data_IF_101754631001
#
_entry.id   IF_101754631001
#
_cell.length_a   1.000
_cell.length_b   1.000
_cell.length_c   1.000
_cell.angle_alpha   90.00
_cell.angle_beta   90.00
_cell.angle_gamma   90.00
#
_symmetry.space_group_name_H-M   'P 1'
#
loop_
_entity.id
_entity.type
_entity.pdbx_description
1 polymer ?
#
# COMPACT_ATOMS: atom_id res chain seq x y z
N UNK A 1 4.62 17.00 -11.92
CA UNK A 1 3.84 17.09 -11.21
C UNK A 1 2.60 16.74 -11.71
N UNK A 2 1.81 15.21 -11.44
CA UNK A 2 0.60 15.40 -11.81
C UNK A 2 -0.67 15.96 -10.83
N UNK A 3 -1.30 16.84 -11.58
CA UNK A 3 -2.56 17.46 -10.72
C UNK A 3 -3.37 16.71 -10.06
N UNK A 4 -3.54 15.60 -11.23
CA UNK A 4 -4.16 14.59 -10.46
C UNK A 4 -4.11 13.63 -9.51
N UNK A 5 -2.50 13.60 -9.54
CA UNK A 5 -1.72 12.53 -8.04
C UNK A 5 -2.05 13.52 -6.96
N UNK A 6 -1.88 14.93 -7.04
CA UNK A 6 -2.47 15.50 -5.72
C UNK A 6 -3.67 15.63 -5.44
N UNK A 7 -4.52 15.68 -6.09
CA UNK A 7 -5.96 15.40 -5.73
C UNK A 7 -6.05 14.00 -5.18
N UNK A 8 -5.57 13.31 -5.56
CA UNK A 8 -5.74 11.82 -5.13
C UNK A 8 -5.05 11.79 -3.85
N UNK A 9 -3.78 12.60 -3.29
CA UNK A 9 -3.12 12.15 -2.41
C UNK A 9 -4.00 13.26 -0.99
N UNK A 10 -4.20 14.44 -1.49
CA UNK A 10 -5.01 15.48 -0.76
C UNK A 10 -6.57 14.38 -0.46
N UNK A 11 -7.25 13.57 -1.30
CA UNK A 11 -8.09 12.68 -0.62
C UNK A 11 -7.96 11.84 0.52
N UNK A 12 -6.71 10.67 -0.01
CA UNK A 12 -6.03 10.24 0.95
C UNK A 12 -5.78 10.95 2.59
N UNK A 13 -5.57 12.15 2.26
CA UNK A 13 -5.12 12.74 3.91
C UNK A 13 -6.24 13.01 4.25
N UNK A 14 -7.56 13.34 3.67
CA UNK A 14 -9.23 13.41 4.27
C UNK A 14 -9.51 12.56 4.94
N UNK A 15 -8.88 11.72 4.32
CA UNK A 15 -9.54 10.40 4.35
C UNK A 15 -8.58 9.30 4.62
N UNK A 16 -7.91 8.88 5.45
CA UNK A 16 -6.57 7.60 5.49
C UNK A 16 -7.17 6.47 5.59
N UNK A 17 -8.41 6.17 6.67
CA UNK A 17 -9.12 4.97 6.83
C UNK A 17 -9.76 4.89 6.09
N UNK A 18 -9.97 5.45 4.75
CA UNK A 18 -10.71 5.14 3.74
C UNK A 18 -9.66 4.41 2.39
N UNK A 19 -10.25 3.07 2.32
CA UNK A 19 -9.60 2.70 1.19
C UNK A 19 -10.26 2.73 -0.15
N UNK A 20 -10.85 3.74 -0.20
CA UNK A 20 -11.68 4.05 -2.01
C UNK A 20 -10.74 5.23 -2.37
N UNK A 21 -10.40 5.93 -1.83
CA UNK A 21 -9.34 6.98 -2.57
C UNK A 21 -7.87 6.53 -2.34
N UNK A 22 -7.29 5.14 -1.39
CA UNK A 22 -6.22 4.75 -1.16
C UNK A 22 -6.35 3.94 -2.84
N UNK A 23 -7.26 2.81 -3.37
CA UNK A 23 -7.55 1.74 -4.13
C UNK A 23 -7.41 2.85 -5.67
N UNK A 24 -8.27 3.77 -5.88
CA UNK A 24 -8.07 4.94 -7.05
C UNK A 24 -6.71 5.85 -7.07
N UNK A 25 -6.08 5.85 -6.22
CA UNK A 25 -4.82 6.41 -6.40
C UNK A 25 -3.84 5.19 -6.88
N UNK A 26 -3.88 4.00 -6.27
CA UNK A 26 -3.29 2.52 -6.50
C UNK A 26 -3.47 2.20 -8.15
N UNK A 27 -4.93 2.56 -8.57
CA UNK A 27 -4.88 2.10 -9.75
C UNK A 27 -3.99 3.35 -10.56
N UNK A 28 -4.81 4.64 -10.53
CA UNK A 28 -3.57 5.53 -11.04
C UNK A 28 -2.55 5.41 -11.28
N UNK A 29 -1.39 5.02 -9.90
CA UNK A 29 -0.14 4.28 -9.92
C UNK A 29 0.18 3.25 -11.27
N UNK A 30 -0.47 2.18 -10.98
CA UNK A 30 -0.15 1.55 -12.08
C UNK A 30 -0.43 1.84 -13.44
N UNK A 31 -1.18 2.40 -13.88
CA UNK A 31 -1.25 3.27 -14.66
C UNK A 31 -0.38 3.84 -15.42
N UNK A 32 0.38 4.33 -14.04
CA UNK A 32 1.25 5.33 -14.93
C UNK A 32 2.63 4.52 -14.17
N UNK A 33 2.91 2.93 -14.74
CA UNK A 33 3.71 2.11 -14.27
C UNK A 33 4.67 2.30 -13.09
N UNK A 34 4.03 2.47 -12.04
CA UNK A 34 4.27 2.36 -10.62
C UNK A 34 3.47 1.37 -9.86
N UNK A 35 3.99 -0.35 -10.32
CA UNK A 35 3.09 -1.34 -9.89
C UNK A 35 3.58 -1.78 -8.72
N UNK A 36 4.67 -1.61 -8.10
CA UNK A 36 5.31 -1.90 -6.66
C UNK A 36 4.27 -1.11 -6.24
N UNK A 37 4.45 0.16 -6.08
CA UNK A 37 3.33 1.20 -5.28
C UNK A 37 1.92 0.84 -5.46
N UNK A 38 1.36 0.32 -6.72
CA UNK A 38 0.13 0.51 -6.96
C UNK A 38 -0.38 -1.06 -5.71
N UNK A 39 0.34 -2.31 -5.88
CA UNK A 39 0.31 -3.75 -4.83
C UNK A 39 0.11 -3.29 -3.62
N UNK A 40 1.73 -2.36 -3.17
CA UNK A 40 1.81 -2.06 -1.91
C UNK A 40 0.60 -1.42 -1.13
N UNK A 41 -0.33 -0.44 -1.67
CA UNK A 41 -1.17 0.03 -1.18
C UNK A 41 -2.13 -0.53 -1.42
N UNK A 42 -3.25 -1.83 -2.47
CA UNK A 42 -3.91 -2.62 -2.21
C UNK A 42 -3.73 -3.63 -1.08
N UNK A 43 -2.33 -4.21 -0.79
CA UNK A 43 -2.26 -5.08 0.25
C UNK A 43 -2.46 -4.75 1.73
N UNK A 44 -2.10 -3.02 1.40
CA UNK A 44 -2.01 -2.66 2.95
C UNK A 44 -3.25 -2.28 3.03
N UNK A 45 -4.34 -2.30 2.03
CA UNK A 45 -6.24 -2.37 2.52
C UNK A 45 -6.61 -3.82 2.81
N UNK A 46 -6.16 -4.54 1.97
CA UNK A 46 -6.75 -6.07 1.88
C UNK A 46 -6.11 -6.50 3.90
N UNK A 47 -5.05 -5.82 4.04
CA UNK A 47 -4.67 -6.42 5.46
C UNK A 47 -5.40 -5.52 6.86
N UNK A 48 -5.88 -4.42 6.19
CA UNK A 48 -6.86 -3.40 7.38
C UNK A 48 -8.22 -4.24 7.41
N UNK A 49 -8.92 -5.02 6.21
CA UNK A 49 -9.66 -5.95 6.84
C UNK A 49 -9.77 -7.39 7.41
N UNK A 50 -9.09 -7.78 6.83
CA UNK A 50 -8.76 -9.26 7.98
C UNK A 50 -8.34 -8.91 9.54
N UNK A 51 -9.31 -10.33 10.28
CA UNK A 51 -8.78 -10.48 11.76
C UNK A 51 -7.89 -10.51 12.09
N UNK A 52 -6.98 -9.44 13.12
CA UNK A 52 -6.01 -9.20 13.66
C UNK A 52 -5.45 -10.95 14.35
N UNK A 53 -4.33 -10.94 13.46
CA UNK A 53 -3.73 -12.36 13.90
C UNK A 53 -3.93 -13.15 13.14
N UNK A 54 -4.82 -13.34 12.27
CA UNK A 54 -5.10 -14.28 11.04
C UNK A 54 -3.90 -15.05 10.56
N UNK A 55 -4.30 -15.93 10.03
CA UNK A 55 -3.17 -16.34 9.12
C UNK A 55 -3.04 -15.79 7.81
N UNK A 56 -3.94 -15.40 7.45
CA UNK A 56 -4.05 -13.91 5.87
C UNK A 56 -3.77 -13.06 6.48
N UNK A 57 -4.00 -12.35 7.90
CA UNK A 57 -3.23 -11.48 8.08
C UNK A 57 -1.88 -11.17 7.75
N UNK A 58 -1.01 -12.58 8.93
CA UNK A 58 0.02 -12.87 8.77
C UNK A 58 0.31 -12.59 6.95
N UNK A 59 0.16 -13.34 6.24
CA UNK A 59 0.35 -13.60 4.94
C UNK A 59 0.30 -12.45 4.25
N UNK A 60 -0.41 -11.39 4.51
CA UNK A 60 -0.47 -10.33 3.64
C UNK A 60 0.75 -9.60 4.26
N UNK A 61 0.79 -9.15 5.96
CA UNK A 61 1.98 -8.50 6.27
C UNK A 61 3.37 -9.08 5.76
N UNK A 62 3.53 -10.03 5.55
CA UNK A 62 4.83 -10.46 4.77
C UNK A 62 4.82 -10.46 3.56
N UNK A 63 4.20 -9.71 2.82
CA UNK A 63 3.84 -9.84 1.54
C UNK A 63 3.93 -7.82 1.13
N UNK A 64 3.35 -7.07 2.17
CA UNK A 64 3.78 -6.09 2.48
C UNK A 64 5.42 -5.64 3.01
N UNK A 65 5.83 -6.21 3.56
CA UNK A 65 7.52 -6.39 3.99
C UNK A 65 7.87 -6.78 2.44
N UNK A 66 7.86 -8.00 1.95
CA UNK A 66 8.67 -8.41 0.64
C UNK A 66 8.38 -7.27 -0.80
N UNK A 67 7.22 -6.62 -0.90
CA UNK A 67 6.93 -4.93 -1.66
C UNK A 67 7.88 -3.97 -1.13
N UNK A 68 7.85 -3.70 0.05
CA UNK A 68 8.56 -2.69 0.84
C UNK A 68 10.24 -3.03 0.65
N UNK A 69 10.78 -4.15 0.65
CA UNK A 69 11.99 -4.38 0.11
C UNK A 69 12.64 -3.96 -1.28
N UNK A 70 11.29 -4.27 -2.06
CA UNK A 70 11.44 -3.51 -3.50
C UNK A 70 11.57 -2.42 -3.82
N UNK A 71 10.83 -1.49 -2.70
CA UNK A 71 10.73 -0.10 -2.97
C UNK A 71 11.63 0.35 -2.07
N UNK A 72 12.34 0.17 -1.39
CA UNK A 72 13.32 0.64 -0.66
C UNK A 72 14.36 -0.68 -0.70
N UNK A 73 15.74 0.35 -1.48
CA UNK A 73 16.95 -0.52 -1.32
C UNK A 73 17.81 -0.32 -0.55
N UNK A 74 17.47 0.33 0.86
CA UNK A 74 18.00 0.89 2.20
C UNK A 74 17.71 0.63 3.38
N UNK A 75 16.82 -0.46 3.43
CA UNK A 75 16.11 -1.29 4.43
C UNK A 75 15.81 -2.04 4.32
N UNK A 76 16.74 -2.92 5.51
CA UNK A 76 16.56 -4.34 5.37
C UNK A 76 15.49 -4.26 6.40
N UNK A 77 14.66 -6.00 6.22
CA UNK A 77 13.24 -5.89 6.65
C UNK A 77 13.59 -5.64 8.55
N UNK A 78 12.59 -5.60 9.01
CA UNK A 78 12.67 -6.07 10.41
C UNK A 78 12.90 -7.09 10.52
N UNK A 79 13.87 -7.53 11.80
CA UNK A 79 14.52 -8.27 12.56
C UNK A 79 12.93 -8.59 13.51
N UNK A 80 11.99 -9.69 13.06
CA UNK A 80 10.96 -10.26 14.15
C UNK A 80 11.37 -11.15 14.97
N UNK A 81 11.19 -10.07 16.41
CA UNK A 81 11.41 -10.48 17.84
C UNK A 81 9.99 -11.56 18.23
#
# INVERSE_FOLDING_TARGET
MHPEADAFLDAIFDHPDDDTPRLVYADWLQEHGQENYARFIRLQCAAAHEKLWSEEANRLWEEIGRVWNRLDSTHPAKDGR
#
